data_IF_565972384975
#
_entry.id   IF_565972384975
#
_cell.length_a   1.000
_cell.length_b   1.000
_cell.length_c   1.000
_cell.angle_alpha   90.00
_cell.angle_beta   90.00
_cell.angle_gamma   90.00
#
_symmetry.space_group_name_H-M   'P 1'
#
loop_
_entity.id
_entity.type
_entity.pdbx_description
1 polymer ?
#
# COMPACT_ATOMS: atom_id res chain seq x y z
N UNK A 1 5.19 -30.72 1.56
CA UNK A 1 5.77 -29.97 2.85
C UNK A 1 5.84 -30.82 3.74
N UNK A 2 6.78 -31.18 4.60
CA UNK A 2 7.47 -32.00 5.31
C UNK A 2 6.96 -31.77 6.87
N UNK A 3 6.36 -32.30 8.16
CA UNK A 3 6.41 -31.75 9.41
C UNK A 3 7.51 -30.72 9.98
N UNK A 4 8.67 -31.22 9.29
CA UNK A 4 9.71 -30.30 9.63
C UNK A 4 9.31 -28.59 9.02
N UNK A 5 9.34 -28.76 7.86
CA UNK A 5 9.11 -27.99 6.96
C UNK A 5 7.82 -26.55 7.28
N UNK A 6 6.71 -27.45 7.90
CA UNK A 6 5.82 -27.07 8.25
C UNK A 6 6.34 -26.29 9.73
N UNK A 7 6.77 -27.04 10.53
CA UNK A 7 7.08 -26.07 11.76
C UNK A 7 7.91 -25.31 11.59
N UNK A 8 8.94 -24.58 10.72
CA UNK A 8 9.91 -24.11 10.63
C UNK A 8 9.35 -22.51 9.93
N UNK A 9 8.03 -22.81 8.96
CA UNK A 9 7.31 -22.05 8.55
C UNK A 9 6.64 -21.43 9.16
N UNK A 10 6.23 -22.08 10.57
CA UNK A 10 5.28 -21.74 11.35
C UNK A 10 6.05 -20.94 12.50
N UNK A 11 6.54 -21.19 12.99
CA UNK A 11 7.95 -20.25 13.39
C UNK A 11 8.49 -18.99 13.27
N UNK A 12 8.71 -19.16 11.76
CA UNK A 12 8.96 -17.84 11.13
C UNK A 12 7.81 -17.37 10.83
N UNK A 13 6.57 -17.13 10.70
CA UNK A 13 5.54 -16.57 10.66
C UNK A 13 5.07 -16.30 11.91
N UNK A 14 5.48 -16.55 13.09
CA UNK A 14 4.98 -16.06 14.35
C UNK A 14 5.89 -14.68 14.44
N UNK A 15 7.17 -14.99 14.33
CA UNK A 15 8.48 -14.46 14.56
C UNK A 15 8.23 -13.07 13.41
N UNK A 16 7.64 -13.18 12.47
CA UNK A 16 7.74 -12.26 11.43
C UNK A 16 6.37 -11.32 12.15
N UNK A 17 5.50 -11.78 12.79
CA UNK A 17 4.13 -11.31 13.18
C UNK A 17 4.10 -10.73 14.33
N UNK A 18 5.04 -10.75 15.24
CA UNK A 18 5.49 -10.14 16.44
C UNK A 18 6.92 -9.11 16.38
N UNK A 19 7.49 -9.24 14.88
CA UNK A 19 8.44 -8.33 14.80
C UNK A 19 7.24 -7.27 13.68
N UNK A 20 6.25 -7.48 13.43
CA UNK A 20 5.46 -6.44 12.31
C UNK A 20 4.93 -5.52 13.74
N UNK A 21 4.40 -6.65 14.45
CA UNK A 21 3.37 -5.49 16.13
C UNK A 21 4.72 -5.15 16.40
N UNK A 22 5.53 -5.59 16.93
CA UNK A 22 6.65 -4.27 17.85
C UNK A 22 6.57 -3.08 16.75
N UNK A 23 7.43 -3.19 15.31
CA UNK A 23 7.60 -1.97 14.81
C UNK A 23 6.25 -1.27 14.10
N UNK A 24 4.99 -1.35 14.28
CA UNK A 24 3.33 -0.94 14.69
C UNK A 24 3.20 -0.85 15.76
N UNK A 25 3.59 -0.94 16.86
CA UNK A 25 3.14 -0.37 18.62
C UNK A 25 3.48 1.35 18.78
N UNK A 26 4.30 1.78 18.52
CA UNK A 26 4.80 2.85 18.48
C UNK A 26 4.29 4.35 17.61
N UNK A 27 3.49 3.48 16.43
CA UNK A 27 3.65 4.12 15.26
C UNK A 27 1.64 4.51 15.04
N UNK A 28 1.15 3.60 16.56
CA UNK A 28 0.26 4.03 16.98
C UNK A 28 -0.51 4.70 17.51
N UNK A 29 -0.85 6.11 16.40
CA UNK A 29 -1.37 7.48 16.95
C UNK A 29 -2.65 7.25 17.96
N UNK A 30 -2.23 7.49 19.26
CA UNK A 30 -3.56 7.35 19.77
C UNK A 30 -4.61 8.30 19.83
N UNK A 31 -5.48 7.90 18.35
CA UNK A 31 -6.56 9.05 17.74
C UNK A 31 -7.79 8.32 19.21
N UNK A 32 -8.60 8.95 18.66
CA UNK A 32 -9.85 8.32 19.32
C UNK A 32 -10.64 8.45 18.24
N UNK A 33 -11.85 7.37 18.44
CA UNK A 33 -12.49 6.74 17.41
C UNK A 33 -13.20 7.49 16.18
N UNK A 34 -13.74 8.82 17.00
CA UNK A 34 -13.80 9.85 15.83
C UNK A 34 -12.76 10.20 15.30
N UNK A 35 -11.40 10.89 15.87
CA UNK A 35 -10.47 11.08 14.51
C UNK A 35 -9.89 10.10 13.78
N UNK A 36 -9.39 8.94 13.99
CA UNK A 36 -9.61 7.94 13.48
C UNK A 36 -10.39 7.64 11.94
N UNK A 37 -11.59 8.15 12.55
CA UNK A 37 -13.05 7.75 11.33
C UNK A 37 -12.64 9.14 10.73
N UNK A 38 -12.11 9.99 10.80
CA UNK A 38 -12.25 11.28 10.23
C UNK A 38 -10.94 10.72 9.41
N UNK A 39 -9.39 10.88 10.19
CA UNK A 39 -8.16 10.41 8.94
C UNK A 39 -8.87 9.34 7.59
N UNK A 40 -9.46 8.30 8.17
CA UNK A 40 -9.95 7.55 7.71
C UNK A 40 -10.22 8.03 5.77
N UNK A 41 -11.58 8.62 6.11
CA UNK A 41 -12.56 9.21 5.36
C UNK A 41 -11.58 10.91 4.63
N UNK A 42 -10.70 11.09 5.17
CA UNK A 42 -9.68 11.87 4.19
C UNK A 42 -8.82 11.28 3.67
N UNK A 43 -8.15 10.27 3.94
CA UNK A 43 -7.55 9.35 3.34
C UNK A 43 -7.73 8.72 2.09
N UNK A 44 -8.86 8.07 2.70
CA UNK A 44 -9.31 7.43 1.12
C UNK A 44 -10.37 8.58 0.13
N UNK A 45 -10.37 9.82 0.51
CA UNK A 45 -10.71 10.58 -0.81
C UNK A 45 -9.07 10.41 -1.92
N UNK A 46 -9.82 10.33 -3.48
CA UNK A 46 -8.79 9.93 -4.67
C UNK A 46 -7.59 11.09 -4.58
N UNK A 47 -7.83 12.30 -4.13
CA UNK A 47 -7.06 13.91 -4.43
C UNK A 47 -6.22 13.21 -3.34
N UNK A 48 -6.08 12.70 -1.92
CA UNK A 48 -5.74 12.18 -1.02
C UNK A 48 -4.61 11.27 -1.24
N UNK A 49 -4.50 10.77 -2.24
CA UNK A 49 -4.25 8.99 -2.12
C UNK A 49 -2.65 8.92 -2.17
N UNK A 50 -1.67 10.23 -2.19
CA UNK A 50 -0.12 10.49 -1.96
C UNK A 50 -0.30 10.19 -0.30
N UNK A 51 -1.20 10.99 0.17
CA UNK A 51 -0.84 11.04 1.90
C UNK A 51 -1.44 9.71 2.32
N UNK A 52 -2.78 8.83 1.82
CA UNK A 52 -2.90 7.61 2.03
C UNK A 52 -1.99 6.89 2.18
N UNK A 53 -0.83 7.13 0.78
CA UNK A 53 0.14 6.14 0.44
C UNK A 53 1.49 6.10 1.49
N UNK A 54 1.97 7.45 1.58
CA UNK A 54 2.92 7.94 2.55
C UNK A 54 2.10 7.38 4.13
N UNK A 55 0.99 7.70 4.47
CA UNK A 55 0.28 7.51 6.01
C UNK A 55 0.77 5.88 6.02
N UNK A 56 0.18 4.73 5.38
CA UNK A 56 0.48 3.43 5.46
C UNK A 56 1.71 2.68 4.98
N UNK A 57 2.31 3.27 4.03
CA UNK A 57 3.25 2.37 2.96
C UNK A 57 4.77 3.38 3.26
N UNK A 58 4.27 4.50 3.10
CA UNK A 58 5.62 5.35 2.64
C UNK A 58 6.24 5.84 3.71
N UNK A 59 6.82 7.25 3.95
CA UNK A 59 7.99 8.04 5.23
C UNK A 59 6.66 8.03 6.36
N UNK A 60 5.42 8.08 6.58
CA UNK A 60 4.67 8.15 7.53
C UNK A 60 4.86 6.88 8.31
N UNK A 61 4.91 5.38 7.60
CA UNK A 61 4.50 4.23 8.39
C UNK A 61 5.07 3.36 9.23
N UNK A 62 6.29 4.50 9.84
CA UNK A 62 7.43 4.18 10.59
C UNK A 62 8.00 2.60 10.49
N UNK A 63 8.68 2.31 8.89
CA UNK A 63 8.66 1.23 8.36
C UNK A 63 9.39 2.08 7.51
N UNK A 64 10.81 1.56 7.16
CA UNK A 64 12.26 2.11 5.68
C UNK A 64 11.47 1.70 4.50
N UNK A 65 9.96 1.20 4.26
CA UNK A 65 9.31 1.22 2.96
C UNK A 65 9.44 1.78 1.90
N UNK A 66 9.86 3.74 2.20
CA UNK A 66 9.81 4.14 1.44
C UNK A 66 10.57 5.29 1.79
N UNK A 67 11.89 6.03 1.08
CA UNK A 67 12.93 7.07 2.17
C UNK A 67 12.75 8.23 1.26
N UNK A 68 11.20 8.85 0.87
CA UNK A 68 10.77 9.75 0.03
C UNK A 68 9.26 10.15 0.13
N UNK A 69 9.21 10.84 0.37
CA UNK A 69 7.38 11.64 0.00
C UNK A 69 6.95 10.87 -0.99
N UNK A 70 5.65 11.02 -1.56
CA UNK A 70 5.24 10.50 -2.67
C UNK A 70 5.26 11.78 -3.76
N UNK A 71 5.48 11.61 -5.30
CA UNK A 71 5.68 12.59 -6.04
C UNK A 71 4.33 13.12 -6.80
N UNK A 72 4.49 14.33 -7.25
CA UNK A 72 2.87 14.88 -7.62
C UNK A 72 2.47 13.51 -9.13
N UNK A 73 3.38 13.23 -10.05
CA UNK A 73 3.17 12.28 -10.70
C UNK A 73 2.25 10.75 -9.97
N UNK A 74 2.74 10.69 -9.31
CA UNK A 74 1.46 9.53 -8.00
C UNK A 74 0.05 9.67 -8.36
N UNK A 75 0.39 11.05 -7.68
CA UNK A 75 -1.35 11.77 -7.50
C UNK A 75 -1.93 11.70 -8.67
N UNK A 76 -1.54 12.45 -9.52
CA UNK A 76 -2.03 12.60 -10.77
C UNK A 76 -2.19 11.68 -11.75
N UNK A 77 -1.85 10.50 -11.71
CA UNK A 77 -1.72 9.00 -12.62
C UNK A 77 -2.88 8.29 -11.82
N UNK A 78 -2.95 8.00 -10.55
CA UNK A 78 -4.37 7.64 -9.36
C UNK A 78 -5.49 8.02 -9.89
N UNK A 79 -5.50 9.09 -9.43
CA UNK A 79 -6.69 10.19 -10.10
C UNK A 79 -7.37 9.85 -11.33
N UNK A 80 -6.86 9.66 -12.28
CA UNK A 80 -6.83 8.98 -13.84
C UNK A 80 -8.01 7.66 -13.29
N UNK A 81 -6.94 6.46 -12.58
CA UNK A 81 -7.20 5.19 -12.84
C UNK A 81 -8.64 5.43 -11.94
N UNK A 82 -8.42 6.08 -10.30
CA UNK A 82 -10.24 6.43 -9.87
C UNK A 82 -11.21 6.92 -11.20
N UNK A 83 -11.16 7.43 -11.42
CA UNK A 83 -12.12 8.73 -12.68
C UNK A 83 -12.83 7.39 -12.94
N UNK A 84 -11.90 6.78 -13.84
CA UNK A 84 -12.57 5.95 -15.27
C UNK A 84 -11.88 3.94 -15.15
N UNK A 85 -13.04 3.89 -14.87
CA UNK A 85 -12.71 1.84 -14.01
C UNK A 85 -12.51 1.13 -15.56
N UNK A 86 -12.14 1.85 -16.84
CA UNK A 86 -12.15 0.83 -17.84
C UNK A 86 -10.78 1.79 -18.74
N UNK A 87 -10.08 2.15 -17.73
CA UNK A 87 -9.04 2.97 -18.25
C UNK A 87 -7.87 2.40 -18.88
N UNK A 88 -6.98 2.22 -20.06
CA UNK A 88 -5.82 2.02 -20.22
C UNK A 88 -4.58 2.80 -20.04
N UNK A 89 -3.36 2.06 -18.80
CA UNK A 89 -2.48 3.31 -18.95
C UNK A 89 -1.20 2.52 -19.14
N UNK A 90 -0.32 3.02 -20.39
CA UNK A 90 0.94 2.92 -20.18
C UNK A 90 1.53 4.24 -19.54
N UNK A 91 2.63 3.32 -18.35
CA UNK A 91 3.15 4.06 -17.47
C UNK A 91 4.60 4.58 -17.58
N UNK A 92 5.47 5.15 -18.65
CA UNK A 92 6.93 5.69 -18.51
C UNK A 92 7.29 6.21 -17.50
N UNK A 93 7.99 5.31 -16.48
CA UNK A 93 8.36 6.01 -15.53
C UNK A 93 9.74 5.97 -14.96
N UNK A 94 10.73 6.44 -14.52
CA UNK A 94 11.90 6.23 -14.38
C UNK A 94 12.23 5.23 -13.55
N UNK A 95 13.69 4.76 -13.53
CA UNK A 95 14.09 3.46 -12.72
C UNK A 95 13.93 4.35 -10.77
N UNK A 96 13.89 3.59 -9.87
CA UNK A 96 13.43 4.16 -8.88
C UNK A 96 12.22 4.85 -8.12
N UNK A 97 11.68 5.05 -9.25
CA UNK A 97 10.44 5.97 -9.01
C UNK A 97 8.96 4.98 -8.35
N UNK A 98 9.43 4.25 -7.32
CA UNK A 98 8.65 3.33 -6.60
C UNK A 98 7.55 2.77 -7.48
N UNK A 99 7.39 2.56 -8.71
CA UNK A 99 6.37 2.54 -9.86
C UNK A 99 5.19 1.19 -9.53
N UNK A 100 6.39 0.31 -8.88
CA UNK A 100 5.35 -1.08 -8.62
C UNK A 100 4.15 -1.51 -6.99
N UNK A 101 4.95 -0.68 -5.86
CA UNK A 101 4.51 -0.24 -5.02
C UNK A 101 3.42 0.59 -5.17
N UNK A 102 3.06 1.44 -6.12
CA UNK A 102 2.38 2.70 -6.38
C UNK A 102 1.15 1.69 -6.93
N UNK A 103 1.60 0.87 -8.15
CA UNK A 103 0.38 0.53 -8.80
C UNK A 103 0.03 -0.55 -8.17
N UNK A 104 0.67 -1.64 -8.33
CA UNK A 104 -0.05 -2.49 -7.21
C UNK A 104 -0.25 -3.24 -6.23
N UNK A 105 0.30 -2.11 -5.15
CA UNK A 105 -0.58 -2.62 -4.39
C UNK A 105 -1.22 -1.04 -3.68
N UNK A 106 -0.51 0.15 -3.17
CA UNK A 106 -0.97 1.22 -3.02
C UNK A 106 -2.71 1.88 -3.88
N UNK A 107 -2.28 0.83 -5.20
CA UNK A 107 -3.75 1.72 -6.33
C UNK A 107 -4.84 0.93 -5.83
N UNK A 108 -4.23 -0.49 -5.51
CA UNK A 108 -5.47 -1.59 -5.13
C UNK A 108 -6.22 -1.78 -3.97
N UNK A 109 -5.33 -1.23 -3.17
CA UNK A 109 -5.62 -1.08 -1.87
C UNK A 109 -6.69 0.14 -1.43
N UNK A 110 -6.02 1.42 -2.01
CA UNK A 110 -7.01 2.58 -2.18
C UNK A 110 -8.30 2.26 -2.79
N UNK A 111 -8.29 2.13 -4.31
CA UNK A 111 -9.43 1.09 -4.68
C UNK A 111 -10.40 0.39 -3.76
N UNK A 112 -9.90 -0.61 -3.61
CA UNK A 112 -10.86 -1.67 -2.63
C UNK A 112 -11.32 -1.57 -1.58
N UNK A 113 -10.55 -0.18 -0.68
CA UNK A 113 -11.60 0.13 0.46
C UNK A 113 -12.49 1.36 -0.33
N UNK A 114 -12.24 2.09 -1.16
CA UNK A 114 -13.41 2.74 -1.47
C UNK A 114 -14.34 1.98 -2.07
N UNK A 115 -14.24 0.15 -2.71
CA UNK A 115 -15.17 -0.25 -3.02
C UNK A 115 -15.57 0.00 -4.45
N UNK A 116 -14.42 0.20 -4.93
CA UNK A 116 -13.80 0.48 -6.73
C UNK A 116 -13.40 -0.97 -7.41
N UNK A 117 -13.40 -1.83 -7.02
CA UNK A 117 -12.16 -2.90 -7.03
C UNK A 117 -12.76 -3.97 -6.38
N UNK A 118 -13.20 -4.89 -6.77
CA UNK A 118 -13.87 -6.17 -6.32
C UNK A 118 -12.45 -6.91 -5.65
N UNK A 119 -11.71 -7.62 -7.33
CA UNK A 119 -10.58 -8.07 -7.40
C UNK A 119 -9.16 -7.38 -7.98
N UNK A 120 -7.84 -7.59 -7.75
CA UNK A 120 -6.90 -7.67 -8.63
C UNK A 120 -6.48 -8.38 -9.45
N UNK A 121 -5.96 -8.70 -10.57
CA UNK A 121 -4.81 -9.46 -11.09
C UNK A 121 -3.47 -8.83 -11.73
N UNK A 122 -2.66 -9.00 -10.94
CA UNK A 122 -1.51 -8.49 -11.03
C UNK A 122 -0.37 -9.64 -12.50
N UNK A 123 -0.29 -8.98 -13.44
CA UNK A 123 0.77 -9.92 -14.45
C UNK A 123 2.16 -9.25 -14.50
N UNK A 124 3.12 -10.30 -14.05
CA UNK A 124 4.46 -9.87 -14.69
C UNK A 124 5.15 -10.36 -15.28
N UNK A 125 6.23 -10.30 -16.37
CA UNK A 125 7.36 -11.35 -16.56
C UNK A 125 8.20 -10.94 -15.81
N UNK A 126 8.47 -12.00 -14.87
CA UNK A 126 10.19 -12.11 -14.40
C UNK A 126 10.74 -12.67 -15.94
N UNK A 127 12.02 -12.50 -16.46
CA UNK A 127 12.38 -12.71 -17.38
C UNK A 127 12.66 -14.11 -18.16
N UNK A 128 12.85 -14.18 -19.24
CA UNK A 128 12.91 -15.77 -19.38
C UNK A 128 13.92 -17.02 -18.10
#
# INVERSE_FOLDING_TARGET
MTKTELKIALEKYKMESLRIKELTYESLIKETPEEQKKRIERLLRPENYNEFFDYYFGVNSGLSLADAPCADFHQSSYQKVYKDPFILQLRMWYRGAAKSIHTNVGNVLHLKQNQELNFALLIGQTGD
#
